data_IF_249383317420
#
_entry.id   IF_249383317420
#
_cell.length_a   1.000
_cell.length_b   1.000
_cell.length_c   1.000
_cell.angle_alpha   90.00
_cell.angle_beta   90.00
_cell.angle_gamma   90.00
#
_symmetry.space_group_name_H-M   'P 1'
#
loop_
_entity.id
_entity.type
_entity.pdbx_description
1 polymer ?
#
# COMPACT_ATOMS: atom_id res chain seq x y z
N UNK A 1 -63.13 39.51 1.00
CA UNK A 1 -62.58 38.48 0.24
C UNK A 1 -61.12 38.66 0.30
N UNK A 2 -60.31 38.87 1.12
CA UNK A 2 -58.70 38.68 1.26
C UNK A 2 -57.86 37.56 0.20
N UNK A 3 -57.15 37.69 -0.61
CA UNK A 3 -56.82 36.94 -1.42
C UNK A 3 -55.25 37.02 -0.50
N UNK A 4 -54.71 35.58 -0.19
CA UNK A 4 -53.76 35.50 0.52
C UNK A 4 -52.86 34.95 -0.78
N UNK A 5 -51.60 35.72 -1.26
CA UNK A 5 -50.59 34.86 -2.33
C UNK A 5 -49.71 34.43 -1.74
N UNK A 6 -50.03 32.92 -1.76
CA UNK A 6 -48.56 32.16 -1.80
C UNK A 6 -47.90 32.01 -2.60
N UNK A 7 -46.43 32.59 -2.03
CA UNK A 7 -44.95 32.32 -2.62
C UNK A 7 -44.49 31.25 -2.60
N UNK A 8 -44.14 30.39 -3.66
CA UNK A 8 -43.22 29.36 -3.49
C UNK A 8 -42.05 29.55 -2.97
N UNK A 9 -41.02 28.70 -1.56
CA UNK A 9 -39.78 28.82 -1.03
C UNK A 9 -38.86 27.59 -1.90
N UNK A 10 -38.75 28.39 -3.02
CA UNK A 10 -37.45 27.57 -3.51
C UNK A 10 -36.74 27.35 -2.49
N UNK A 11 -35.98 26.07 -1.95
CA UNK A 11 -35.13 26.05 -0.91
C UNK A 11 -34.06 25.60 -2.35
N UNK A 12 -33.22 26.49 -2.62
CA UNK A 12 -31.94 25.87 -3.52
C UNK A 12 -31.28 25.04 -2.56
N UNK A 13 -31.29 24.03 -3.25
CA UNK A 13 -29.95 22.71 -2.41
C UNK A 13 -28.59 23.30 -2.75
N UNK A 14 -27.92 24.21 -2.23
CA UNK A 14 -26.24 24.11 -2.68
C UNK A 14 -25.90 23.33 -3.82
N UNK A 15 -25.20 23.65 -4.53
CA UNK A 15 -24.67 22.61 -5.23
C UNK A 15 -23.18 22.35 -4.42
N UNK A 16 -22.80 21.31 -4.32
CA UNK A 16 -21.45 20.71 -3.27
C UNK A 16 -20.54 21.70 -4.00
N UNK A 17 -19.64 22.23 -2.96
CA UNK A 17 -19.01 23.33 -2.90
C UNK A 17 -17.33 22.35 -3.27
N UNK A 18 -17.36 22.32 -5.08
CA UNK A 18 -15.51 21.79 -5.21
C UNK A 18 -14.46 22.86 -4.71
N UNK A 19 -14.33 23.07 -3.45
CA UNK A 19 -13.47 23.64 -3.02
C UNK A 19 -12.07 23.71 -3.85
N UNK A 20 -11.39 24.47 -4.81
CA UNK A 20 -10.15 24.66 -5.47
C UNK A 20 -9.23 23.98 -3.88
N UNK A 21 -8.57 22.83 -3.87
CA UNK A 21 -7.62 22.94 -3.45
C UNK A 21 -6.39 23.59 -3.99
N UNK A 22 -6.43 25.13 -3.30
CA UNK A 22 -5.11 25.85 -3.70
C UNK A 22 -3.85 25.19 -3.22
N UNK A 23 -3.07 24.67 -3.69
CA UNK A 23 -1.63 24.35 -3.12
C UNK A 23 -1.35 25.59 -2.46
N UNK A 24 -0.57 25.26 -1.19
CA UNK A 24 -0.31 26.90 -0.60
C UNK A 24 1.31 27.08 -1.46
N UNK A 25 1.61 26.40 -2.09
CA UNK A 25 3.06 26.59 -2.83
C UNK A 25 2.41 27.25 -4.86
N UNK A 26 3.05 28.02 -4.95
CA UNK A 26 2.48 28.81 -6.23
C UNK A 26 3.27 28.12 -7.66
N UNK A 27 4.30 26.90 -7.14
CA UNK A 27 5.01 26.56 -7.84
C UNK A 27 4.51 24.83 -8.12
N UNK A 28 3.66 24.55 -7.41
CA UNK A 28 2.67 23.06 -6.94
C UNK A 28 1.29 23.66 -7.89
N UNK A 29 1.26 22.45 -8.47
CA UNK A 29 0.08 22.34 -10.10
C UNK A 29 -0.38 21.10 -9.32
N UNK A 30 -1.89 21.17 -9.08
CA UNK A 30 -3.36 20.07 -8.82
C UNK A 30 -3.49 20.08 -10.03
N UNK A 31 -3.86 18.78 -10.83
CA UNK A 31 -4.53 18.38 -11.88
C UNK A 31 -5.61 17.28 -11.33
N UNK A 32 -6.33 17.04 -11.65
CA UNK A 32 -7.70 15.44 -11.73
C UNK A 32 -7.64 15.15 -12.62
N UNK A 33 -6.67 14.39 -12.36
CA UNK A 33 -6.69 12.93 -13.66
C UNK A 33 -7.74 12.16 -13.74
N UNK A 34 -8.47 11.78 -12.59
CA UNK A 34 -10.08 11.32 -12.25
C UNK A 34 -10.45 10.80 -11.21
N UNK A 35 -12.01 10.55 -11.15
CA UNK A 35 -12.51 10.08 -10.44
C UNK A 35 -12.28 8.32 -10.16
N UNK A 36 -12.24 7.91 -9.01
CA UNK A 36 -11.39 6.44 -8.61
C UNK A 36 -12.65 6.20 -7.36
N UNK A 37 -13.04 4.58 -7.61
CA UNK A 37 -13.57 4.61 -6.33
C UNK A 37 -13.22 4.60 -4.88
N UNK A 38 -13.84 4.95 -4.17
CA UNK A 38 -14.10 5.14 -2.57
C UNK A 38 -12.89 4.23 -2.15
N UNK A 39 -12.65 2.77 -2.27
CA UNK A 39 -11.85 2.02 -1.88
C UNK A 39 -10.86 1.92 -2.13
N UNK A 40 -9.86 2.95 -3.33
CA UNK A 40 -8.65 2.58 -3.84
C UNK A 40 -7.85 3.47 -2.85
N UNK A 41 -6.50 2.08 -2.72
CA UNK A 41 -5.70 2.11 -1.35
C UNK A 41 -4.12 2.46 -1.87
N UNK A 42 -3.34 1.93 -2.62
CA UNK A 42 -2.57 2.31 -3.26
C UNK A 42 -2.13 2.36 -5.06
N UNK A 43 -1.38 3.48 -5.29
CA UNK A 43 -0.92 3.10 -6.79
C UNK A 43 0.70 2.94 -7.00
N UNK A 44 0.65 2.22 -7.90
CA UNK A 44 2.22 1.91 -8.55
C UNK A 44 2.14 2.57 -9.79
N UNK A 45 3.37 2.87 -10.16
CA UNK A 45 3.94 3.73 -11.26
C UNK A 45 4.92 2.98 -12.40
N UNK A 46 4.71 2.53 -13.34
CA UNK A 46 5.67 2.02 -14.56
C UNK A 46 5.79 3.64 -14.83
N UNK A 47 7.37 3.61 -14.19
CA UNK A 47 8.04 4.91 -14.83
C UNK A 47 8.77 4.89 -16.26
N UNK A 48 8.88 3.57 -17.21
CA UNK A 48 8.98 3.70 -18.46
C UNK A 48 7.52 4.06 -19.32
N UNK A 49 7.10 2.87 -19.24
CA UNK A 49 5.60 3.06 -20.02
C UNK A 49 4.86 4.18 -19.72
N UNK A 50 4.91 5.00 -18.25
CA UNK A 50 4.49 6.01 -17.92
C UNK A 50 2.54 5.41 -17.73
N UNK A 51 2.48 4.26 -16.99
CA UNK A 51 1.59 3.35 -17.00
C UNK A 51 1.32 3.67 -15.57
N UNK A 52 -0.22 3.62 -14.95
CA UNK A 52 -0.72 3.99 -13.00
C UNK A 52 -1.48 2.96 -13.46
N UNK A 53 -0.99 2.06 -12.58
CA UNK A 53 -1.89 1.12 -11.43
C UNK A 53 -2.17 1.40 -10.31
N UNK A 54 -3.79 0.64 -9.99
CA UNK A 54 -4.32 0.84 -8.27
C UNK A 54 -4.93 -0.17 -8.10
N UNK A 55 -4.92 -0.94 -7.04
CA UNK A 55 -5.64 -1.77 -6.48
C UNK A 55 -7.04 -1.40 -5.29
N UNK A 56 -8.02 -1.69 -5.30
CA UNK A 56 -9.12 -1.85 -4.54
C UNK A 56 -8.60 -2.61 -3.06
N UNK A 57 -9.02 -1.65 -1.91
CA UNK A 57 -8.92 -2.40 -0.80
C UNK A 57 -10.15 -2.25 -0.23
N UNK A 58 -10.92 -2.99 -0.10
CA UNK A 58 -12.20 -3.20 0.58
C UNK A 58 -12.76 -4.60 2.56
N UNK A 59 -13.61 -4.47 2.55
CA UNK A 59 -14.04 -5.59 2.84
C UNK A 59 -13.81 -6.97 2.35
N UNK A 60 -13.47 -7.80 2.76
CA UNK A 60 -12.87 -8.99 2.35
C UNK A 60 -14.42 -9.56 1.49
N UNK A 61 -15.37 -9.70 2.10
CA UNK A 61 -17.39 -10.25 1.59
C UNK A 61 -17.02 -9.52 -0.04
N UNK A 62 -16.40 -7.89 0.03
CA UNK A 62 -16.87 -7.46 -1.49
C UNK A 62 -16.42 -8.18 -2.35
N UNK A 63 -16.74 -8.33 -3.71
CA UNK A 63 -16.29 -8.60 -4.42
C UNK A 63 -15.23 -8.06 -5.63
N UNK A 64 -15.59 -6.13 -5.07
CA UNK A 64 -14.24 -5.52 -5.75
C UNK A 64 -13.03 -5.80 -4.58
N UNK A 65 -12.86 -6.28 -3.88
CA UNK A 65 -11.71 -6.11 -3.04
C UNK A 65 -10.31 -7.27 -3.91
N UNK A 66 -9.44 -6.73 -4.07
CA UNK A 66 -8.30 -6.75 -4.90
C UNK A 66 -7.94 -7.06 -6.55
N UNK A 67 -9.39 -5.80 -7.02
CA UNK A 67 -9.09 -5.42 -8.00
C UNK A 67 -8.28 -4.90 -8.02
N UNK A 68 -7.40 -4.48 -9.80
CA UNK A 68 -6.55 -4.51 -9.75
C UNK A 68 -6.72 -3.45 -11.43
N UNK A 69 -6.14 -2.05 -11.56
CA UNK A 69 -7.05 -1.44 -12.58
C UNK A 69 -5.66 -0.78 -13.11
N UNK A 70 -5.64 -0.78 -14.45
CA UNK A 70 -4.15 -0.09 -15.13
C UNK A 70 -4.97 1.57 -15.58
N UNK A 71 -4.53 2.08 -15.36
CA UNK A 71 -4.98 3.27 -16.12
C UNK A 71 -4.01 4.50 -16.76
N UNK A 72 -4.27 4.59 -18.37
CA UNK A 72 -3.43 5.02 -19.42
C UNK A 72 -3.69 6.02 -19.41
N UNK A 73 -2.35 7.08 -19.74
CA UNK A 73 -2.45 8.59 -20.38
C UNK A 73 -2.34 9.27 -19.15
N UNK A 74 -2.52 9.03 -18.12
CA UNK A 74 -2.85 9.46 -17.13
C UNK A 74 -2.32 11.02 -16.76
N UNK A 75 -0.39 10.94 -17.26
CA UNK A 75 0.00 12.05 -17.56
C UNK A 75 -0.28 13.31 -18.50
N UNK A 76 -0.96 12.49 -19.56
CA UNK A 76 -1.81 13.13 -20.91
C UNK A 76 -2.06 14.60 -20.22
N UNK A 77 -1.40 15.80 -20.70
CA UNK A 77 -2.55 16.75 -20.11
C UNK A 77 -3.31 17.21 -21.20
N UNK A 78 -3.75 16.65 -22.20
CA UNK A 78 -4.91 16.78 -23.37
C UNK A 78 -5.60 15.86 -22.85
N UNK A 79 -5.72 14.95 -21.80
CA UNK A 79 -6.84 14.13 -21.68
C UNK A 79 -7.28 14.61 -19.94
N UNK A 80 -8.98 15.11 -20.81
CA UNK A 80 -9.70 15.68 -19.37
C UNK A 80 -9.99 14.78 -18.08
N UNK A 81 -9.97 13.48 -18.69
CA UNK A 81 -10.41 11.92 -17.88
C UNK A 81 -10.07 10.70 -17.87
N UNK A 82 -8.85 10.49 -18.14
CA UNK A 82 -8.14 9.25 -17.95
C UNK A 82 -8.74 7.62 -18.48
N UNK A 83 -8.32 6.70 -18.87
CA UNK A 83 -9.27 5.41 -18.75
C UNK A 83 -8.42 4.56 -18.19
N UNK A 84 -9.35 3.84 -17.51
CA UNK A 84 -9.10 2.81 -16.32
C UNK A 84 -9.60 1.52 -17.45
N UNK A 85 -9.17 0.40 -16.95
CA UNK A 85 -9.43 -1.49 -17.39
C UNK A 85 -9.35 -2.62 -15.78
N UNK A 86 -9.59 -2.65 -15.90
CA UNK A 86 -9.61 -3.62 -14.47
C UNK A 86 -8.77 -4.79 -15.23
N UNK A 87 -7.29 -5.24 -14.64
CA UNK A 87 -6.43 -6.23 -14.99
C UNK A 87 -6.39 -7.29 -14.51
N UNK A 88 -6.54 -7.26 -12.97
CA UNK A 88 -6.79 -8.71 -12.61
C UNK A 88 -7.52 -8.30 -11.29
N UNK A 89 -7.69 -9.88 -10.63
CA UNK A 89 -8.73 -9.49 -9.43
C UNK A 89 -8.51 -10.72 -8.63
N UNK A 90 -9.16 -10.81 -7.35
CA UNK A 90 -8.87 -11.90 -6.30
C UNK A 90 -8.85 -13.70 -6.99
N UNK A 91 -9.66 -13.86 -7.52
CA UNK A 91 -9.88 -14.72 -8.76
C UNK A 91 -8.30 -15.35 -9.28
N UNK A 92 -7.57 -14.06 -9.97
CA UNK A 92 -6.62 -14.59 -10.42
C UNK A 92 -5.36 -14.50 -9.71
N UNK A 93 -5.16 -13.54 -8.63
CA UNK A 93 -4.07 -13.53 -7.37
C UNK A 93 -4.17 -14.02 -6.03
N UNK A 94 -5.34 -14.62 -6.17
CA UNK A 94 -5.55 -15.79 -4.97
C UNK A 94 -4.82 -14.73 -3.44
N UNK A 95 -4.99 -13.68 -3.43
CA UNK A 95 -5.08 -12.85 -2.46
C UNK A 95 -6.85 -12.16 -1.73
N UNK A 96 -7.46 -12.57 -0.48
CA UNK A 96 -8.56 -12.70 -0.59
C UNK A 96 -9.13 -11.85 0.54
N UNK A 97 -7.80 -10.84 1.77
CA UNK A 97 -8.67 -10.68 2.80
C UNK A 97 -8.07 -9.38 2.81
N UNK A 98 -6.53 -9.04 2.98
CA UNK A 98 -6.43 -7.82 3.07
C UNK A 98 -5.34 -7.63 1.96
N UNK A 99 -5.63 -6.71 0.74
CA UNK A 99 -4.55 -6.24 -0.09
C UNK A 99 -4.42 -4.91 -0.20
N UNK A 100 -3.32 -4.68 0.04
CA UNK A 100 -2.76 -3.08 -0.09
C UNK A 100 -1.48 -2.79 -0.53
N UNK A 101 -0.80 -3.50 -0.90
CA UNK A 101 0.48 -3.30 -1.41
C UNK A 101 0.36 -3.34 -2.55
N UNK A 102 1.22 -2.52 -3.71
CA UNK A 102 1.29 -2.45 -4.55
C UNK A 102 2.70 -1.73 -5.48
N UNK A 103 3.25 -2.27 -6.04
CA UNK A 103 4.64 -1.39 -6.73
C UNK A 103 4.39 -1.64 -8.16
N UNK A 104 5.32 -1.50 -8.95
CA UNK A 104 6.00 -2.23 -10.22
C UNK A 104 7.40 -1.78 -10.23
N UNK A 105 7.93 -2.91 -10.86
CA UNK A 105 9.36 -2.72 -11.34
C UNK A 105 9.58 -3.60 -12.36
N UNK A 106 10.45 -3.00 -13.54
CA UNK A 106 10.99 -3.75 -14.69
C UNK A 106 9.90 -4.91 -15.41
N UNK A 107 8.71 -4.29 -15.85
CA UNK A 107 8.15 -4.96 -16.27
C UNK A 107 7.07 -5.77 -15.83
N UNK A 108 7.48 -5.45 -14.59
CA UNK A 108 6.46 -6.41 -13.33
C UNK A 108 5.70 -5.49 -12.28
N UNK A 109 4.44 -6.13 -12.28
CA UNK A 109 3.77 -5.51 -11.23
C UNK A 109 3.45 -6.53 -9.72
N UNK A 110 4.07 -6.08 -8.64
CA UNK A 110 4.18 -6.49 -7.14
C UNK A 110 2.88 -6.40 -6.62
N UNK A 111 2.72 -6.95 -5.82
CA UNK A 111 1.41 -6.92 -4.67
C UNK A 111 1.48 -7.53 -3.36
N UNK A 112 0.98 -7.20 -2.44
CA UNK A 112 1.22 -7.71 -1.04
C UNK A 112 -0.06 -7.74 -0.21
N UNK A 113 -0.35 -8.65 0.58
CA UNK A 113 -1.56 -8.49 1.30
C UNK A 113 -1.13 -9.83 2.25
N UNK A 114 -2.71 -10.65 2.74
CA UNK A 114 -3.19 -11.40 3.83
C UNK A 114 -3.62 -12.70 3.16
N UNK A 115 -3.59 -13.60 3.80
CA UNK A 115 -5.07 -14.47 3.16
C UNK A 115 -4.91 -15.03 5.23
N UNK A 116 -6.26 -15.44 4.78
CA UNK A 116 -6.72 -16.35 6.49
C UNK A 116 -7.11 -18.00 6.50
N UNK A 117 -6.92 -18.29 7.49
CA UNK A 117 -7.23 -19.74 7.31
C UNK A 117 -7.54 -20.24 9.07
N UNK A 118 -9.05 -20.16 8.70
CA UNK A 118 -9.81 -20.15 10.54
C UNK A 118 -9.26 -18.86 11.66
N UNK A 119 -8.05 -19.21 12.47
CA UNK A 119 -7.94 -18.21 13.36
C UNK A 119 -6.09 -17.55 12.83
N UNK A 120 -5.75 -18.27 11.76
CA UNK A 120 -4.61 -18.11 11.09
C UNK A 120 -4.54 -16.83 10.18
N UNK A 121 -3.40 -16.01 10.10
CA UNK A 121 -2.90 -14.96 9.12
C UNK A 121 -1.93 -15.90 8.18
N UNK A 122 -1.78 -15.40 7.26
CA UNK A 122 -0.27 -15.69 6.35
C UNK A 122 -0.08 -14.57 5.30
N UNK A 123 0.64 -13.88 5.53
CA UNK A 123 1.43 -12.65 4.62
C UNK A 123 2.01 -13.29 3.34
N UNK A 124 1.64 -12.58 2.13
CA UNK A 124 2.04 -13.10 0.88
C UNK A 124 2.21 -11.87 -0.34
N UNK A 125 3.37 -12.38 -1.17
CA UNK A 125 3.80 -11.35 -1.75
C UNK A 125 3.94 -12.19 -3.20
N UNK A 126 3.46 -11.23 -4.58
CA UNK A 126 3.02 -12.01 -5.99
C UNK A 126 3.27 -11.06 -6.79
N UNK A 127 3.91 -11.36 -7.77
CA UNK A 127 4.41 -10.85 -8.89
C UNK A 127 3.43 -11.13 -10.19
N UNK A 128 3.40 -10.52 -11.07
CA UNK A 128 2.66 -10.76 -12.43
C UNK A 128 3.45 -9.91 -13.40
N UNK A 129 4.05 -10.55 -15.03
CA UNK A 129 4.58 -10.01 -15.43
C UNK A 129 2.95 -8.81 -16.66
N UNK A 130 4.05 -7.57 -16.71
CA UNK A 130 2.74 -6.93 -17.46
C UNK A 130 3.05 -6.74 -18.80
N UNK A 131 3.62 -8.34 -19.84
CA UNK A 131 3.76 -8.57 -20.89
C UNK A 131 2.73 -9.50 -21.06
N UNK A 132 1.77 -9.65 -20.18
CA UNK A 132 1.00 -11.11 -20.46
C UNK A 132 -0.81 -10.24 -21.02
N UNK A 133 -0.72 -8.95 -21.22
CA UNK A 133 -1.85 -8.53 -22.46
C UNK A 133 -2.58 -7.58 -21.15
N UNK A 134 -3.63 -7.64 -21.80
CA UNK A 134 -5.12 -7.25 -21.00
C UNK A 134 -5.21 -7.39 -19.61
N UNK A 135 -5.31 -8.61 -19.56
CA UNK A 135 -5.25 -9.57 -18.15
C UNK A 135 -4.04 -10.25 -17.85
N UNK A 136 -3.99 -9.90 -16.13
CA UNK A 136 -2.70 -10.36 -15.62
C UNK A 136 -3.25 -11.59 -14.86
N UNK A 137 -3.28 -13.09 -15.85
CA UNK A 137 -4.05 -14.39 -15.35
C UNK A 137 -2.88 -14.84 -14.59
N UNK A 138 -1.54 -14.90 -14.77
CA UNK A 138 -0.45 -15.48 -14.31
C UNK A 138 0.03 -15.00 -13.18
N UNK A 139 0.14 -15.63 -11.92
CA UNK A 139 0.91 -15.05 -10.57
C UNK A 139 1.49 -16.01 -10.17
N UNK A 140 3.01 -15.22 -9.88
CA UNK A 140 4.27 -16.20 -9.38
C UNK A 140 4.17 -15.54 -7.55
N UNK A 141 4.11 -15.85 -6.91
CA UNK A 141 4.62 -16.14 -5.55
C UNK A 141 6.16 -15.73 -5.45
N UNK A 142 6.10 -14.37 -4.40
CA UNK A 142 7.87 -14.02 -4.62
C UNK A 142 8.25 -14.82 -3.07
N UNK A 143 6.86 -14.25 -2.32
CA UNK A 143 7.55 -14.66 -0.87
C UNK A 143 6.00 -15.06 0.27
N UNK A 144 6.07 -15.86 0.76
CA UNK A 144 4.78 -15.97 1.95
C UNK A 144 5.66 -16.51 3.30
N UNK A 145 4.53 -15.82 4.43
CA UNK A 145 5.10 -16.49 5.54
C UNK A 145 4.75 -17.87 5.88
N UNK A 146 4.84 -18.16 7.03
CA UNK A 146 4.39 -19.32 7.91
C UNK A 146 2.87 -18.45 8.53
N UNK A 147 2.20 -19.39 8.64
CA UNK A 147 0.82 -19.08 9.42
C UNK A 147 1.26 -18.81 10.40
N UNK A 148 0.75 -17.86 11.41
CA UNK A 148 0.74 -16.93 12.67
C UNK A 148 -0.77 -16.67 13.25
N UNK A 149 -0.70 -17.04 14.52
CA UNK A 149 -1.79 -16.56 14.94
C UNK A 149 -2.36 -15.24 15.33
N UNK A 150 -4.35 -15.00 14.55
CA UNK A 150 -4.34 -13.59 14.63
C UNK A 150 -4.46 -13.08 16.05
N UNK A 151 -4.57 -12.09 16.80
CA UNK A 151 -4.63 -11.28 18.29
C UNK A 151 -5.83 -11.59 18.33
N UNK A 152 -6.71 -11.78 17.78
CA UNK A 152 -8.62 -11.81 18.62
C UNK A 152 -8.92 -10.13 18.48
N UNK A 153 -8.31 -9.17 18.49
CA UNK A 153 -8.53 -7.70 18.70
C UNK A 153 -9.44 -7.50 17.73
N UNK A 154 -9.92 -5.78 17.47
CA UNK A 154 -10.71 -5.52 16.15
C UNK A 154 -9.87 -5.86 15.24
N UNK A 155 -8.26 -5.56 14.99
CA UNK A 155 -7.39 -4.99 14.20
C UNK A 155 -5.79 -5.96 14.28
N UNK A 156 -6.12 -6.75 13.38
CA UNK A 156 -4.29 -6.97 13.01
C UNK A 156 -3.77 -6.71 12.37
N UNK A 157 -2.89 -5.68 12.48
CA UNK A 157 -2.02 -5.12 11.52
C UNK A 157 -1.26 -5.82 10.67
N UNK A 158 -1.69 -6.77 9.75
CA UNK A 158 -0.99 -7.27 8.40
C UNK A 158 0.37 -7.15 7.43
N UNK A 159 0.52 -8.42 7.38
CA UNK A 159 1.65 -7.67 5.87
C UNK A 159 0.58 -7.22 4.61
N UNK A 160 0.80 -6.11 4.47
CA UNK A 160 0.02 -5.09 3.68
C UNK A 160 0.25 -3.93 2.76
N UNK A 161 1.69 -3.48 3.18
CA UNK A 161 2.53 -3.10 2.28
C UNK A 161 3.87 -3.51 1.56
N UNK A 162 4.28 -2.69 0.45
CA UNK A 162 5.75 -3.24 -0.09
C UNK A 162 6.19 -1.97 -0.71
N UNK A 163 7.40 -1.69 -0.97
CA UNK A 163 8.06 -0.67 -2.03
C UNK A 163 9.74 -1.42 -2.74
N UNK A 164 9.57 -1.48 -3.73
CA UNK A 164 11.03 -1.89 -3.85
C UNK A 164 11.70 -1.13 -4.47
N UNK A 165 13.37 -1.23 -3.66
CA UNK A 165 14.35 -0.28 -3.95
C UNK A 165 14.84 0.27 -5.62
N UNK A 166 15.36 1.41 -5.54
CA UNK A 166 15.57 1.70 -6.92
C UNK A 166 16.47 0.85 -7.97
N UNK A 167 17.69 0.18 -6.70
CA UNK A 167 18.89 -1.31 -7.54
C UNK A 167 18.05 -2.32 -8.02
N UNK A 168 16.81 -2.39 -7.76
CA UNK A 168 15.89 -3.61 -8.25
C UNK A 168 15.99 -4.79 -7.48
N UNK A 169 17.17 -4.67 -6.28
CA UNK A 169 17.92 -6.16 -5.05
C UNK A 169 16.36 -6.52 -4.52
N UNK A 170 15.69 -5.62 -3.54
CA UNK A 170 14.77 -5.92 -2.44
C UNK A 170 13.32 -5.25 -2.53
N UNK A 171 12.58 -6.00 -2.20
CA UNK A 171 11.48 -5.71 -1.75
C UNK A 171 11.04 -5.67 -0.20
N UNK A 172 11.00 -4.05 0.43
CA UNK A 172 11.08 -3.87 1.32
C UNK A 172 9.07 -4.25 1.90
N UNK A 173 9.14 -5.25 2.80
CA UNK A 173 7.82 -5.14 3.15
C UNK A 173 6.71 -4.80 4.60
N UNK A 174 6.46 -4.03 5.06
CA UNK A 174 5.17 -3.98 5.88
C UNK A 174 4.71 -5.49 6.46
N UNK A 175 5.44 -6.15 7.65
CA UNK A 175 4.88 -6.89 8.51
C UNK A 175 4.63 -6.18 9.99
N UNK A 176 3.05 -5.89 9.80
CA UNK A 176 2.97 -4.94 11.11
C UNK A 176 2.66 -5.89 12.45
N UNK A 177 2.38 -5.30 13.15
CA UNK A 177 2.30 -5.57 14.91
C UNK A 177 1.16 -6.62 14.25
N UNK A 178 0.82 -7.71 15.51
CA UNK A 178 -0.16 -8.78 15.16
C UNK A 178 -1.22 -8.14 15.97
N UNK A 179 -1.24 -6.98 17.08
CA UNK A 179 -2.37 -6.42 17.80
C UNK A 179 -2.52 -4.81 17.10
N UNK A 180 -3.67 -4.80 17.84
CA UNK A 180 -4.07 -3.13 17.01
C UNK A 180 -3.36 -1.86 18.26
N UNK A 181 -3.13 -2.19 19.40
CA UNK A 181 -2.26 -0.94 19.91
C UNK A 181 -0.89 -1.60 20.61
N UNK A 182 -0.58 -3.31 20.16
CA UNK A 182 0.93 -3.12 20.22
C UNK A 182 0.42 -4.01 21.99
N UNK A 183 -0.85 -4.02 22.64
CA UNK A 183 -1.00 -4.74 23.90
C UNK A 183 -1.21 -6.54 23.64
N UNK A 184 -1.20 -7.00 24.57
CA UNK A 184 -0.67 -8.47 25.22
C UNK A 184 -2.15 -9.34 24.77
N UNK A 185 -2.71 -10.34 24.14
CA UNK A 185 -3.58 -10.69 23.74
C UNK A 185 -3.40 -12.18 23.34
N UNK A 186 -4.02 -13.05 24.06
CA UNK A 186 -3.75 -14.32 24.02
C UNK A 186 -2.81 -15.01 24.59
N UNK A 187 -1.95 -13.96 25.49
CA UNK A 187 -0.66 -14.57 26.44
C UNK A 187 0.64 -14.16 25.25
N UNK A 188 0.03 -13.66 24.04
CA UNK A 188 1.11 -12.92 23.56
C UNK A 188 0.79 -11.59 22.49
N UNK A 189 2.04 -11.02 22.73
CA UNK A 189 2.58 -9.53 22.20
C UNK A 189 2.64 -9.85 20.75
N UNK A 190 3.56 -10.30 20.01
CA UNK A 190 4.39 -10.23 18.62
C UNK A 190 4.53 -11.83 18.69
N UNK A 191 4.52 -12.36 17.63
CA UNK A 191 5.60 -13.28 16.67
C UNK A 191 6.89 -12.93 16.20
N UNK A 192 7.52 -13.79 16.14
CA UNK A 192 9.04 -13.62 15.08
C UNK A 192 7.87 -13.13 14.01
N UNK A 193 7.07 -13.27 13.30
CA UNK A 193 6.69 -12.73 11.89
C UNK A 193 6.52 -10.87 11.98
N UNK A 194 5.87 -10.85 12.99
CA UNK A 194 4.68 -9.43 13.11
C UNK A 194 6.30 -8.50 13.81
N UNK A 195 5.57 -7.07 13.77
CA UNK A 195 6.20 -5.89 14.19
C UNK A 195 7.36 -5.37 13.38
N UNK A 196 7.59 -5.70 11.97
CA UNK A 196 8.71 -5.86 11.39
C UNK A 196 8.67 -5.21 9.75
N UNK A 197 9.66 -4.22 9.54
CA UNK A 197 9.91 -4.06 7.66
C UNK A 197 11.11 -5.58 7.88
N UNK A 198 10.40 -6.69 6.57
CA UNK A 198 11.38 -7.25 5.64
C UNK A 198 11.93 -6.72 4.63
N UNK A 199 13.31 -7.43 4.25
CA UNK A 199 13.74 -7.31 3.20
C UNK A 199 13.59 -8.56 2.70
N UNK A 200 13.17 -8.62 1.14
CA UNK A 200 13.33 -9.52 0.47
C UNK A 200 13.89 -9.90 -0.58
N UNK A 201 14.76 -10.23 -1.14
CA UNK A 201 15.15 -10.65 -2.31
C UNK A 201 14.34 -10.31 -3.49
N UNK A 202 14.65 -9.22 -4.57
CA UNK A 202 13.70 -9.47 -5.64
C UNK A 202 13.16 -10.41 -6.22
N UNK A 203 14.75 -11.08 -6.42
CA UNK A 203 14.14 -12.29 -7.39
C UNK A 203 13.74 -13.91 -6.58
N UNK A 204 12.90 -13.88 -5.53
CA UNK A 204 12.85 -14.90 -4.72
C UNK A 204 11.40 -14.99 -5.50
N UNK A 205 11.78 -16.67 -5.82
CA UNK A 205 10.13 -17.63 -5.88
C UNK A 205 9.65 -18.41 -5.07
N UNK A 206 8.59 -18.21 -4.33
CA UNK A 206 8.26 -19.24 -3.35
C UNK A 206 8.75 -19.29 -2.07
N UNK A 207 9.66 -18.12 -2.10
CA UNK A 207 10.51 -17.87 -0.41
C UNK A 207 9.44 -18.07 0.99
N UNK A 208 9.57 -18.96 1.41
CA UNK A 208 8.75 -19.24 2.64
C UNK A 208 9.71 -18.41 3.95
N UNK A 209 8.69 -17.55 4.73
CA UNK A 209 9.28 -16.96 6.25
C UNK A 209 8.83 -17.72 6.96
N UNK A 210 10.05 -18.00 7.85
CA UNK A 210 9.17 -18.77 9.13
C UNK A 210 8.56 -18.03 10.32
N UNK A 211 8.19 -18.18 11.24
CA UNK A 211 7.96 -18.13 12.17
C UNK A 211 9.05 -18.38 13.62
N UNK A 212 10.55 -18.12 13.20
CA UNK A 212 11.68 -18.48 14.24
C UNK A 212 12.69 -17.04 14.16
N UNK A 213 13.58 -16.93 15.18
CA UNK A 213 14.25 -16.01 14.77
C UNK A 213 15.35 -16.27 13.86
N UNK A 214 15.52 -17.68 14.04
CA UNK A 214 17.36 -17.96 13.15
C UNK A 214 17.16 -18.10 11.97
N UNK A 215 15.64 -18.62 11.23
CA UNK A 215 15.56 -18.33 9.66
C UNK A 215 14.69 -16.87 9.47
N UNK A 216 14.36 -16.01 10.15
CA UNK A 216 13.91 -15.09 9.58
C UNK A 216 14.69 -14.03 9.93
N UNK A 217 15.63 -13.74 10.12
CA UNK A 217 16.97 -12.84 10.86
C UNK A 217 17.23 -12.47 9.25
N UNK A 218 17.85 -13.04 8.15
CA UNK A 218 18.41 -12.66 6.95
C UNK A 218 17.62 -11.40 6.35
N UNK A 219 16.17 -11.78 6.74
CA UNK A 219 14.99 -10.83 6.11
C UNK A 219 14.68 -10.14 6.71
N UNK A 220 15.04 -9.71 7.93
CA UNK A 220 14.64 -8.60 8.89
C UNK A 220 15.43 -7.23 8.27
N UNK A 221 14.70 -6.21 8.37
CA UNK A 221 15.22 -4.83 8.12
C UNK A 221 15.27 -4.18 9.58
N UNK A 222 13.90 -3.84 9.97
CA UNK A 222 13.93 -3.53 11.15
C UNK A 222 12.82 -4.06 12.00
N UNK A 223 12.94 -3.73 13.46
CA UNK A 223 11.75 -4.06 14.27
C UNK A 223 10.98 -2.86 14.97
N UNK A 224 10.11 -2.90 15.68
CA UNK A 224 8.72 -2.45 16.43
C UNK A 224 8.17 -1.67 15.29
N UNK A 225 8.06 -1.78 14.25
CA UNK A 225 6.55 -0.99 13.46
C UNK A 225 5.40 -1.81 13.76
N UNK A 226 4.63 -1.06 14.42
CA UNK A 226 3.30 -1.16 14.23
C UNK A 226 2.09 -1.32 13.13
N UNK A 227 1.86 -0.24 12.00
CA UNK A 227 2.04 -0.41 10.82
C UNK A 227 2.01 0.25 10.15
N UNK A 228 2.34 -0.13 9.08
CA UNK A 228 3.87 1.08 8.04
C UNK A 228 2.89 0.89 6.51
N UNK A 229 1.89 1.53 6.46
CA UNK A 229 0.96 2.16 5.21
C UNK A 229 1.93 2.46 4.17
N UNK A 230 3.28 2.94 4.86
CA UNK A 230 3.94 3.51 3.21
C UNK A 230 5.46 3.82 3.78
N UNK A 231 6.00 3.32 2.89
CA UNK A 231 7.74 3.27 2.74
C UNK A 231 7.65 4.57 1.74
N UNK A 232 8.65 5.19 1.49
CA UNK A 232 9.58 6.15 0.66
C UNK A 232 11.01 5.59 0.37
N UNK A 233 11.51 4.96 -0.31
CA UNK A 233 13.19 4.62 -0.50
C UNK A 233 13.67 5.87 -1.09
N UNK A 234 14.34 6.99 -0.83
CA UNK A 234 15.11 7.49 -1.03
C UNK A 234 16.63 7.13 -2.00
N UNK A 235 16.62 7.34 -3.26
CA UNK A 235 17.54 6.66 -4.38
C UNK A 235 18.75 7.64 -4.11
N UNK A 236 19.14 8.77 -3.24
CA UNK A 236 19.77 9.50 -3.24
C UNK A 236 20.71 8.81 -1.82
N UNK A 237 22.34 8.08 -2.52
CA UNK A 237 23.00 7.99 -1.48
C UNK A 237 23.68 9.44 -1.42
N UNK A 238 23.27 10.62 -0.14
CA UNK A 238 23.85 11.89 0.12
C UNK A 238 24.13 11.00 1.34
N UNK A 239 25.21 10.46 2.06
CA UNK A 239 25.46 10.43 3.35
C UNK A 239 25.93 11.81 3.76
N UNK A 240 24.93 12.66 4.20
CA UNK A 240 24.98 13.69 5.20
C UNK A 240 25.19 13.13 6.45
N UNK A 241 26.06 12.38 6.98
CA UNK A 241 26.56 12.44 8.36
C UNK A 241 25.78 14.10 8.97
N UNK A 242 25.43 14.28 9.20
CA UNK A 242 25.05 15.29 10.26
C UNK A 242 26.33 14.84 11.53
N UNK A 243 27.65 15.29 11.10
CA UNK A 243 28.65 15.31 12.52
C UNK A 243 27.96 16.61 13.87
N UNK A 244 27.12 15.96 14.46
CA UNK A 244 27.03 16.65 15.38
C UNK A 244 28.41 17.25 16.44
N UNK A 245 28.95 18.26 15.77
CA UNK A 245 30.49 18.41 16.13
C UNK A 245 30.20 19.03 17.64
N UNK A 246 29.76 18.23 18.81
CA UNK A 246 30.07 19.17 20.17
C UNK A 246 30.94 19.67 20.20
N UNK A 247 31.07 21.15 20.09
CA UNK A 247 32.34 22.10 20.02
C UNK A 247 31.40 22.65 22.02
N UNK A 248 32.23 21.66 23.16
CA UNK A 248 32.64 21.90 23.83
C UNK A 248 32.99 23.49 24.43
N UNK A 249 32.06 24.38 24.88
CA UNK A 249 32.41 25.43 25.40
C UNK A 249 33.19 25.95 26.48
N UNK A 250 34.95 25.79 26.70
CA UNK A 250 35.49 26.33 27.53
C UNK A 250 34.49 27.36 28.53
N UNK A 251 34.32 26.24 30.03
CA UNK A 251 33.71 27.31 30.65
C UNK A 251 34.53 29.07 31.40
N UNK A 252 33.92 29.71 30.99
CA UNK A 252 34.31 31.11 31.45
C UNK A 252 34.36 30.74 32.97
N UNK A 253 35.88 31.03 33.39
CA UNK A 253 36.19 31.74 34.77
C UNK A 253 35.27 32.08 35.16
#
# INVERSE_FOLDING_TARGET
>A
MKKILLFPLFVLFGLPSVFPQSAAQSDVYMRKVRNLNNTSARIGIDHVTHTMYYVITTDKADAANGEIYKVTKYFDKTVANATNTKVADKTHHGITEQISGLDVYDGFIYIAGSIESGNNIKGIIKKASLSQGATLSTWITVAETENYLKSNTAFDHRLNFIAIDPAGQYIYANSGSRTDHGEEHLNEREVELTSKILRIPLNSTNLLLKNNPTDLAPYVYVHGIRNAHGLAINSRVSSLVWKIAATATTPRR
#
